data_IF_710228620859
#
_entry.id   IF_710228620859
#
_cell.length_a   1.000
_cell.length_b   1.000
_cell.length_c   1.000
_cell.angle_alpha   90.00
_cell.angle_beta   90.00
_cell.angle_gamma   90.00
#
_symmetry.space_group_name_H-M   'P 1'
#
loop_
_entity.id
_entity.type
_entity.pdbx_description
1 polymer ?
#
# COMPACT_ATOMS: atom_id res chain seq x y z
N UNK A 1 -59.04 28.75 27.58
CA UNK A 1 -58.20 28.45 26.50
C UNK A 1 -56.34 28.14 25.99
N UNK A 2 -56.05 27.18 26.51
CA UNK A 2 -54.54 26.67 26.71
C UNK A 2 -54.02 25.88 24.94
N UNK A 3 -53.05 26.38 24.32
CA UNK A 3 -52.53 26.07 23.49
C UNK A 3 -51.50 25.29 23.81
N UNK A 4 -51.47 24.27 23.34
CA UNK A 4 -50.37 23.44 23.46
C UNK A 4 -49.63 23.32 21.73
N UNK A 5 -48.05 24.25 21.96
CA UNK A 5 -47.35 23.89 20.90
C UNK A 5 -46.60 22.61 20.98
N UNK A 6 -46.95 21.77 19.78
CA UNK A 6 -46.32 20.64 20.04
C UNK A 6 -44.86 20.89 18.65
N UNK A 7 -43.91 20.78 20.16
CA UNK A 7 -41.98 20.71 19.31
C UNK A 7 -41.90 19.86 18.61
N UNK A 8 -42.06 19.19 17.16
CA UNK A 8 -41.15 18.44 16.29
C UNK A 8 -40.09 18.35 16.58
N UNK A 9 -39.26 17.48 16.98
CA UNK A 9 -37.94 17.25 17.40
C UNK A 9 -37.09 16.60 15.96
N UNK A 10 -36.78 17.64 14.91
CA UNK A 10 -35.75 17.00 13.74
C UNK A 10 -34.89 16.04 14.21
N UNK A 11 -34.81 14.83 14.23
CA UNK A 11 -33.88 13.73 14.31
C UNK A 11 -32.89 13.94 12.65
N UNK A 12 -31.75 15.11 13.26
CA UNK A 12 -30.79 14.66 12.13
C UNK A 12 -29.80 13.16 12.33
N UNK A 13 -30.31 12.63 10.99
CA UNK A 13 -29.24 11.43 11.39
C UNK A 13 -27.80 12.29 10.99
N UNK A 14 -26.89 11.91 11.54
CA UNK A 14 -25.58 12.29 11.73
C UNK A 14 -25.13 11.51 11.11
N UNK A 15 -24.96 11.85 9.19
CA UNK A 15 -24.11 11.14 8.56
C UNK A 15 -22.67 10.65 8.46
N UNK A 16 -22.42 9.35 8.51
CA UNK A 16 -21.09 8.44 9.11
C UNK A 16 -20.21 9.35 7.91
N UNK A 17 -19.68 10.58 8.43
CA UNK A 17 -18.75 11.08 8.43
C UNK A 17 -17.34 9.99 8.42
N UNK A 18 -16.76 9.25 6.94
CA UNK A 18 -15.77 8.54 6.91
C UNK A 18 -14.72 9.80 7.05
N UNK A 19 -13.67 9.62 8.16
CA UNK A 19 -12.57 10.08 8.13
C UNK A 19 -11.78 10.41 7.24
N UNK A 20 -11.17 11.20 5.99
CA UNK A 20 -10.82 11.39 5.06
C UNK A 20 -9.45 10.49 5.39
N UNK A 21 -9.28 9.60 4.40
CA UNK A 21 -8.37 8.88 3.72
C UNK A 21 -6.82 9.69 4.01
N UNK A 22 -5.92 8.57 4.19
CA UNK A 22 -4.71 9.91 4.83
C UNK A 22 -4.09 9.81 3.52
N UNK A 23 -3.13 11.10 3.08
CA UNK A 23 -1.97 11.58 1.95
C UNK A 23 -1.40 10.51 1.79
N UNK A 24 -0.81 10.39 0.50
CA UNK A 24 0.40 9.59 0.38
C UNK A 24 1.27 9.54 1.14
N UNK A 25 1.74 10.63 1.08
CA UNK A 25 2.75 11.28 1.87
C UNK A 25 2.90 11.20 3.52
N UNK A 26 1.44 10.66 3.68
CA UNK A 26 1.75 10.40 5.34
C UNK A 26 2.45 9.19 5.74
N UNK A 27 3.14 9.55 7.07
CA UNK A 27 4.07 8.68 7.81
C UNK A 27 3.98 8.92 8.86
N UNK A 28 3.39 7.81 10.31
CA UNK A 28 2.78 6.18 9.79
C UNK A 28 1.91 6.33 8.60
N UNK A 29 1.51 5.68 7.59
CA UNK A 29 -0.04 5.54 6.48
C UNK A 29 -0.46 4.04 6.90
N UNK A 30 -1.52 4.12 8.04
CA UNK A 30 -2.19 2.95 8.96
C UNK A 30 -3.46 3.20 8.07
N UNK A 31 -4.04 1.95 7.34
CA UNK A 31 -4.53 1.29 6.48
C UNK A 31 -4.91 0.09 7.03
N UNK A 32 -5.73 -0.51 6.74
CA UNK A 32 -6.01 -2.31 6.61
C UNK A 32 -5.75 -2.99 5.25
N UNK A 33 -4.75 -3.36 4.90
CA UNK A 33 -4.49 -4.76 3.97
C UNK A 33 -5.36 -5.86 3.79
N UNK A 34 -5.69 -6.73 2.86
CA UNK A 34 -5.65 -7.97 2.57
C UNK A 34 -4.86 -8.91 3.24
N UNK A 35 -5.01 -9.52 4.34
CA UNK A 35 -3.95 -10.75 4.90
C UNK A 35 -3.31 -11.53 3.69
N UNK A 36 -2.29 -11.85 3.28
CA UNK A 36 -1.86 -12.93 2.79
C UNK A 36 -2.07 -14.15 3.73
N UNK A 37 -2.42 -15.49 2.90
CA UNK A 37 -2.50 -16.41 3.88
C UNK A 37 -1.29 -16.81 4.74
N UNK A 38 -1.92 -17.56 5.63
CA UNK A 38 -0.66 -17.95 6.97
C UNK A 38 0.70 -18.06 6.66
N UNK A 39 0.54 -19.38 5.38
CA UNK A 39 1.90 -20.48 5.25
C UNK A 39 3.25 -18.98 4.29
N UNK A 40 2.39 -18.36 3.79
CA UNK A 40 3.06 -16.87 2.97
C UNK A 40 3.02 -15.47 3.87
N UNK A 41 2.59 -15.62 4.79
CA UNK A 41 2.36 -14.33 5.73
C UNK A 41 3.31 -14.38 6.39
N UNK A 42 3.70 -15.27 6.69
CA UNK A 42 5.35 -15.80 7.85
C UNK A 42 6.44 -16.07 7.33
N UNK A 43 6.36 -16.28 6.02
CA UNK A 43 7.74 -16.06 4.98
C UNK A 43 8.49 -15.49 5.47
N UNK A 44 9.95 -14.97 5.69
CA UNK A 44 11.00 -14.20 5.27
C UNK A 44 11.85 -14.40 3.72
N UNK A 45 11.88 -13.29 3.37
CA UNK A 45 12.55 -13.15 2.04
C UNK A 45 13.46 -14.35 2.26
N UNK A 46 14.02 -15.27 1.27
CA UNK A 46 14.70 -15.90 0.32
C UNK A 46 15.94 -15.69 0.20
N UNK A 47 16.01 -14.47 -0.06
CA UNK A 47 16.98 -13.96 -0.71
C UNK A 47 17.93 -13.31 0.45
N UNK A 48 19.47 -13.26 0.37
CA UNK A 48 19.94 -12.47 0.79
C UNK A 48 20.37 -11.06 0.47
N UNK A 49 20.23 -9.94 1.59
CA UNK A 49 20.23 -8.87 1.04
C UNK A 49 21.53 -8.08 0.15
N UNK A 50 21.70 -8.34 -0.37
CA UNK A 50 22.74 -7.70 -1.33
C UNK A 50 22.73 -6.57 -2.20
N UNK A 51 24.21 -5.79 -2.60
CA UNK A 51 23.86 -4.76 -3.66
C UNK A 51 23.47 -4.81 -5.29
N UNK A 52 23.79 -6.13 -5.66
CA UNK A 52 23.17 -6.90 -7.38
C UNK A 52 21.86 -7.14 -6.90
N UNK A 53 21.66 -7.73 -6.02
CA UNK A 53 19.73 -7.96 -5.64
C UNK A 53 19.13 -6.76 -5.52
N UNK A 54 19.28 -6.04 -4.94
CA UNK A 54 18.43 -5.01 -4.52
C UNK A 54 18.19 -4.01 -5.70
N UNK A 55 19.81 -4.06 -6.52
CA UNK A 55 19.41 -3.39 -7.71
C UNK A 55 18.81 -3.69 -8.35
N UNK A 56 18.77 -5.19 -8.77
CA UNK A 56 17.89 -5.85 -9.58
C UNK A 56 16.22 -5.35 -9.15
N UNK A 57 15.86 -5.45 -8.00
CA UNK A 57 14.52 -4.71 -7.43
C UNK A 57 14.05 -3.58 -7.71
N UNK A 58 15.07 -2.92 -7.78
CA UNK A 58 15.06 -1.34 -8.10
C UNK A 58 14.73 -1.13 -9.38
N UNK A 59 15.86 -1.85 -10.52
CA UNK A 59 15.14 -1.71 -11.56
C UNK A 59 13.66 -2.73 -12.47
N UNK A 60 13.29 -3.95 -11.18
CA UNK A 60 11.96 -4.48 -11.67
C UNK A 60 10.97 -2.98 -11.17
N UNK A 61 11.30 -2.47 -10.16
CA UNK A 61 10.45 -1.04 -9.35
C UNK A 61 10.12 -0.09 -10.55
N UNK A 62 11.37 0.17 -10.67
CA UNK A 62 11.41 1.28 -12.01
C UNK A 62 11.02 1.71 -13.47
N UNK A 63 11.36 0.28 -13.83
CA UNK A 63 11.68 0.50 -15.47
C UNK A 63 10.85 -1.07 -15.99
N UNK A 64 11.20 -2.60 -15.24
CA UNK A 64 11.17 -3.50 -15.91
C UNK A 64 9.62 -4.27 -15.26
N UNK A 65 8.81 -4.18 -14.55
CA UNK A 65 7.91 -4.66 -14.00
C UNK A 65 6.61 -3.55 -15.39
N UNK A 66 5.39 -4.22 -15.19
CA UNK A 66 4.42 -4.00 -16.31
C UNK A 66 3.43 -3.62 -15.44
N UNK A 67 2.51 -2.06 -15.30
CA UNK A 67 3.16 -0.66 -15.20
C UNK A 67 4.34 -0.91 -14.03
N UNK A 68 5.19 0.08 -14.39
CA UNK A 68 6.25 0.18 -13.16
C UNK A 68 5.55 0.36 -12.24
N UNK A 69 6.27 0.57 -10.85
CA UNK A 69 5.60 0.44 -9.44
C UNK A 69 5.81 1.93 -9.29
N UNK A 70 6.88 2.78 -9.54
CA UNK A 70 7.21 4.24 -9.83
C UNK A 70 6.01 4.89 -10.32
N UNK A 71 5.24 4.29 -11.11
CA UNK A 71 4.16 5.06 -11.84
C UNK A 71 3.06 5.64 -10.55
N UNK A 72 2.93 4.82 -9.48
CA UNK A 72 2.20 4.77 -8.50
C UNK A 72 2.54 5.32 -7.63
N UNK A 73 3.66 4.30 -6.94
CA UNK A 73 4.39 4.57 -5.54
C UNK A 73 5.58 5.53 -5.32
N UNK A 74 6.08 6.51 -6.97
CA UNK A 74 6.84 7.66 -6.58
C UNK A 74 8.06 6.74 -6.73
N UNK A 75 9.30 7.56 -7.70
CA UNK A 75 10.54 6.90 -8.22
C UNK A 75 11.22 7.03 -6.11
N UNK A 76 10.54 7.66 -5.30
CA UNK A 76 11.60 7.68 -3.94
C UNK A 76 10.69 6.74 -3.23
N UNK A 77 9.39 6.28 -3.75
CA UNK A 77 8.37 5.18 -3.13
C UNK A 77 7.65 5.45 -1.91
N UNK A 78 7.92 7.50 -2.23
CA UNK A 78 6.87 8.19 -1.25
C UNK A 78 5.41 8.35 -1.35
N UNK A 79 5.06 7.63 -2.45
CA UNK A 79 3.55 7.12 -2.35
C UNK A 79 3.06 8.26 -3.63
N UNK A 80 3.89 9.02 -4.12
CA UNK A 80 3.34 10.27 -5.03
C UNK A 80 3.84 10.16 -6.73
N UNK A 81 3.94 8.60 -7.23
CA UNK A 81 4.21 8.82 -8.72
C UNK A 81 3.15 9.39 -9.12
N UNK A 82 3.22 9.30 -10.82
CA UNK A 82 2.44 10.56 -11.50
C UNK A 82 1.18 10.35 -11.83
N UNK A 83 0.73 8.72 -11.51
CA UNK A 83 -0.69 8.27 -11.37
C UNK A 83 -1.40 8.39 -9.78
N UNK A 84 -0.59 8.84 -9.12
CA UNK A 84 -1.07 8.65 -7.24
C UNK A 84 -2.02 9.19 -7.33
N UNK A 85 -2.54 10.50 -7.83
CA UNK A 85 -3.96 11.37 -7.29
C UNK A 85 -4.99 10.75 -7.91
N UNK A 86 -4.78 9.57 -9.08
CA UNK A 86 -5.81 8.94 -9.21
C UNK A 86 -6.54 7.95 -8.59
N UNK A 87 -5.74 7.48 -7.26
CA UNK A 87 -6.09 6.55 -6.64
C UNK A 87 -6.87 6.83 -5.51
N UNK A 88 -7.57 6.10 -4.76
CA UNK A 88 -8.36 6.02 -3.94
C UNK A 88 -8.48 4.52 -2.69
N UNK A 89 -7.80 3.95 -1.88
CA UNK A 89 -6.76 4.87 -1.62
C UNK A 89 -5.75 5.49 -1.55
N UNK A 90 -5.03 6.70 -1.60
CA UNK A 90 -3.55 6.50 -2.20
C UNK A 90 -2.73 5.28 -2.07
N UNK A 91 -1.98 5.67 -3.43
CA UNK A 91 -0.73 4.28 -2.70
C UNK A 91 0.23 4.40 -1.65
N UNK A 92 0.64 3.08 -1.40
CA UNK A 92 1.69 3.04 -0.01
C UNK A 92 2.84 3.84 -0.15
N UNK A 93 2.98 4.59 0.69
CA UNK A 93 4.76 4.83 1.51
C UNK A 93 5.28 4.29 1.36
N UNK A 94 6.10 3.91 0.93
CA UNK A 94 7.66 2.76 1.01
C UNK A 94 8.50 3.63 1.93
N UNK A 95 8.71 4.90 1.77
CA UNK A 95 9.81 5.62 2.32
C UNK A 95 9.85 5.79 3.76
N UNK A 96 8.46 5.68 4.19
CA UNK A 96 7.68 5.86 5.49
C UNK A 96 8.33 4.11 6.49
N UNK A 97 9.18 4.20 7.29
CA UNK A 97 10.31 2.85 7.46
C UNK A 97 9.16 2.30 8.58
N UNK A 98 7.72 3.30 9.94
CA UNK A 98 7.52 3.11 10.55
C UNK A 98 6.08 2.86 9.99
N UNK A 99 6.25 2.60 8.50
CA UNK A 99 4.81 1.85 8.44
C UNK A 99 5.28 0.26 7.01
N UNK A 100 6.34 0.61 6.86
CA UNK A 100 7.14 -0.78 6.00
C UNK A 100 7.56 -1.68 6.77
N UNK A 101 8.32 -1.56 7.59
CA UNK A 101 8.64 -2.41 9.14
C UNK A 101 7.93 -3.14 9.81
N UNK A 102 6.99 -2.81 9.29
CA UNK A 102 5.85 -3.77 10.15
C UNK A 102 5.21 -4.71 9.48
N UNK A 103 5.20 -4.61 8.29
CA UNK A 103 4.68 -5.56 7.40
C UNK A 103 5.52 -6.73 6.95
N UNK A 104 5.66 -7.67 7.60
CA UNK A 104 5.92 -9.20 6.47
C UNK A 104 6.57 -9.36 5.32
N UNK A 105 7.71 -10.12 5.53
CA UNK A 105 7.99 -9.88 3.85
C UNK A 105 7.20 -10.87 3.25
N UNK A 106 6.48 -11.73 3.92
CA UNK A 106 5.98 -12.79 2.73
C UNK A 106 4.23 -11.51 2.35
N UNK A 107 4.05 -11.15 3.61
CA UNK A 107 2.81 -9.88 2.99
C UNK A 107 3.21 -9.41 1.42
N UNK A 108 4.37 -8.69 2.40
CA UNK A 108 4.87 -7.45 0.53
C UNK A 108 4.83 -8.32 -0.90
N UNK A 109 5.01 -9.97 -0.43
CA UNK A 109 5.24 -10.59 -1.49
C UNK A 109 4.25 -10.77 -2.12
N UNK A 110 2.97 -11.17 -1.12
CA UNK A 110 1.61 -12.08 -1.48
C UNK A 110 1.24 -10.23 -2.41
N UNK A 111 1.19 -9.20 -2.08
CA UNK A 111 0.43 -8.18 -2.55
C UNK A 111 1.13 -8.00 -3.95
N UNK A 112 2.69 -8.06 -3.93
CA UNK A 112 3.22 -7.71 -5.33
C UNK A 112 2.65 -8.69 -6.29
N UNK A 113 2.39 -10.21 -5.95
CA UNK A 113 1.99 -11.04 -6.96
C UNK A 113 0.37 -10.85 -7.10
N UNK A 114 -0.65 -10.39 -6.00
CA UNK A 114 -1.97 -10.90 -6.52
C UNK A 114 -2.48 -9.74 -6.84
N UNK A 115 -1.82 -8.45 -6.26
CA UNK A 115 -2.58 -6.99 -5.96
C UNK A 115 -2.78 -6.70 -4.71
N UNK A 116 -3.14 -5.88 -4.59
CA UNK A 116 -3.97 -5.52 -3.35
C UNK A 116 -5.54 -5.24 -3.02
N UNK A 117 -6.58 -6.24 -2.45
CA UNK A 117 -7.39 -6.51 -2.76
C UNK A 117 -8.42 -5.06 -2.25
N UNK A 118 -9.16 -4.90 -2.65
CA UNK A 118 -9.94 -3.52 -2.28
C UNK A 118 -9.27 -1.77 -2.96
N UNK A 119 -8.46 -2.40 -3.63
CA UNK A 119 -7.37 -0.92 -4.39
C UNK A 119 -7.42 -1.31 -5.79
N UNK A 120 -6.54 0.05 -6.56
CA UNK A 120 -6.50 -0.15 -7.79
C UNK A 120 -4.75 -0.61 -7.68
N UNK A 121 -4.54 -1.51 -7.21
CA UNK A 121 -2.81 -1.98 -7.60
C UNK A 121 -3.35 -3.33 -8.08
N UNK A 122 -3.02 -3.53 -9.21
CA UNK A 122 -2.77 -4.69 -10.25
C UNK A 122 -2.18 -5.50 -9.33
N UNK A 123 -1.91 -6.61 -9.65
CA UNK A 123 -1.08 -8.10 -9.73
C UNK A 123 -0.12 -8.05 -11.09
N UNK A 124 1.16 -8.61 -10.31
CA UNK A 124 2.33 -9.03 -11.15
C UNK A 124 2.42 -10.30 -11.34
N UNK A 125 1.74 -11.20 -11.31
CA UNK A 125 1.93 -12.35 -11.73
C UNK A 125 2.85 -12.99 -12.63
N UNK A 126 2.81 -12.04 -13.48
CA UNK A 126 3.91 -12.29 -14.50
C UNK A 126 5.42 -12.22 -14.01
N UNK A 127 5.66 -11.63 -13.19
CA UNK A 127 7.16 -11.64 -12.25
C UNK A 127 7.28 -12.86 -11.50
N UNK A 128 8.26 -13.40 -11.76
CA UNK A 128 8.91 -15.00 -11.23
C UNK A 128 8.92 -14.83 -9.57
N UNK A 129 9.01 -15.66 -8.72
CA UNK A 129 8.80 -15.49 -7.57
C UNK A 129 10.33 -14.92 -7.02
N UNK A 130 11.57 -15.08 -7.81
CA UNK A 130 12.31 -14.44 -7.11
C UNK A 130 12.94 -12.91 -7.54
N UNK A 131 11.85 -12.34 -8.49
CA UNK A 131 11.74 -11.27 -8.90
C UNK A 131 11.01 -10.39 -7.67
N UNK A 132 10.43 -11.11 -7.86
CA UNK A 132 9.05 -10.46 -6.08
C UNK A 132 9.83 -10.26 -4.98
N UNK A 133 10.82 -11.18 -4.92
CA UNK A 133 11.21 -11.13 -3.62
C UNK A 133 12.56 -9.97 -3.49
N UNK A 134 12.85 -9.73 -5.18
CA UNK A 134 14.10 -8.75 -5.28
C UNK A 134 13.47 -7.40 -5.10
N UNK A 135 12.14 -7.30 -5.47
CA UNK A 135 11.28 -6.22 -5.33
C UNK A 135 11.48 -6.08 -3.91
N UNK A 136 10.95 -6.73 -3.35
CA UNK A 136 10.88 -6.85 -1.41
C UNK A 136 11.91 -6.23 -0.64
N UNK A 137 13.58 -6.81 -1.53
CA UNK A 137 14.70 -5.99 -0.90
C UNK A 137 14.59 -4.75 -1.36
N UNK A 138 14.64 -4.34 -2.22
CA UNK A 138 14.07 -3.24 -2.47
C UNK A 138 13.34 -2.03 -1.82
N UNK A 139 12.10 -2.52 -1.47
CA UNK A 139 11.09 -1.27 -0.67
C UNK A 139 11.74 -1.61 0.86
N UNK A 140 12.46 -2.37 1.17
CA UNK A 140 12.56 -2.53 2.88
C UNK A 140 14.52 -1.53 2.41
N UNK A 141 14.59 -1.41 1.55
CA UNK A 141 16.01 -0.28 1.54
C UNK A 141 15.17 1.55 0.98
N UNK A 142 14.03 1.41 0.44
CA UNK A 142 13.21 2.62 0.99
C UNK A 142 13.05 3.23 1.97
N UNK A 143 13.04 2.27 2.91
CA UNK A 143 12.13 2.49 4.33
C UNK A 143 13.19 2.32 5.22
N UNK A 144 14.83 2.75 4.65
CA UNK A 144 15.83 3.04 5.71
C UNK A 144 15.89 4.70 6.54
#
# INVERSE_FOLDING_TARGET
>A
MMSVILASVLSACAGDARSPLPPASQCPQPRFTGKAPEKIYDMSNPLRADTARIAAGRRLYEKEASPSCQMCHGIRGDGQGPLSGQFDPPPRNFACAQTVNGIPDGQLFWIVQNGSPGTSMPSFKALRDEQVWQVVLYLRELAR
#
